data_IF_996955086284
#
_entry.id   IF_996955086284
#
_cell.length_a   1.000
_cell.length_b   1.000
_cell.length_c   1.000
_cell.angle_alpha   90.00
_cell.angle_beta   90.00
_cell.angle_gamma   90.00
#
_symmetry.space_group_name_H-M   'P 1'
#
loop_
_entity.id
_entity.type
_entity.pdbx_description
1 polymer ?
#
# COMPACT_ATOMS: atom_id res chain seq x y z
N UNK A 1 17.51 22.51 -19.08
CA UNK A 1 18.66 22.33 -17.81
C UNK A 1 18.59 21.21 -16.80
N UNK A 2 18.84 20.34 -16.59
CA UNK A 2 18.68 19.91 -15.03
C UNK A 2 18.77 20.64 -13.83
N UNK A 3 18.48 21.47 -12.90
CA UNK A 3 18.96 21.66 -11.58
C UNK A 3 19.09 20.46 -10.87
N UNK A 4 20.04 20.80 -10.01
CA UNK A 4 20.57 19.52 -9.13
C UNK A 4 19.96 20.11 -7.82
N UNK A 5 18.97 19.67 -6.86
CA UNK A 5 18.88 20.56 -5.96
C UNK A 5 19.69 20.35 -4.51
N UNK A 6 20.35 21.60 -4.30
CA UNK A 6 21.55 21.78 -3.08
C UNK A 6 20.71 21.14 -1.82
N UNK A 7 21.29 20.88 -1.51
CA UNK A 7 21.31 20.66 0.27
C UNK A 7 20.38 21.97 1.12
N UNK A 8 21.11 23.15 0.55
CA UNK A 8 20.39 24.01 1.13
C UNK A 8 18.51 24.30 0.70
N UNK A 9 18.54 24.18 -0.47
CA UNK A 9 16.87 24.27 -0.48
C UNK A 9 16.41 22.97 -0.06
N UNK A 10 16.72 21.49 0.12
CA UNK A 10 15.90 20.63 0.80
C UNK A 10 15.86 20.89 2.36
N UNK A 11 16.61 22.12 2.96
CA UNK A 11 16.82 22.42 4.64
C UNK A 11 15.87 23.79 4.38
N UNK A 12 15.33 24.29 3.17
CA UNK A 12 13.96 25.32 3.27
C UNK A 12 13.30 24.78 2.63
N UNK A 13 13.02 23.58 2.38
CA UNK A 13 11.70 23.32 2.04
C UNK A 13 11.48 21.97 3.20
N UNK A 14 12.04 21.31 3.99
CA UNK A 14 12.15 21.16 5.31
C UNK A 14 11.18 22.00 6.32
N UNK A 15 11.30 23.56 5.90
CA UNK A 15 11.01 24.46 6.90
C UNK A 15 9.54 24.69 6.47
N UNK A 16 9.27 24.44 4.91
CA UNK A 16 8.10 25.12 4.75
C UNK A 16 7.03 23.69 4.84
N UNK A 17 7.24 22.48 5.22
CA UNK A 17 6.41 21.69 4.57
C UNK A 17 5.29 21.73 6.51
N UNK A 18 4.44 22.08 6.25
CA UNK A 18 3.03 21.65 7.44
C UNK A 18 3.56 20.12 7.84
N UNK A 19 4.27 20.12 8.88
CA UNK A 19 4.26 19.07 9.84
C UNK A 19 2.69 18.31 10.05
N UNK A 20 2.06 17.88 9.00
CA UNK A 20 0.71 17.41 9.08
C UNK A 20 1.25 15.83 9.77
N UNK A 21 -0.33 16.15 10.80
CA UNK A 21 -0.80 14.88 11.45
C UNK A 21 -0.81 13.28 10.54
N UNK A 22 -0.97 12.18 11.13
CA UNK A 22 -0.59 11.02 10.32
C UNK A 22 -2.33 11.10 9.69
N UNK A 23 -3.12 11.68 10.22
CA UNK A 23 -4.46 11.48 9.14
C UNK A 23 -4.58 12.89 8.04
N UNK A 24 -3.74 13.53 8.29
CA UNK A 24 -3.35 14.83 7.31
C UNK A 24 -2.88 14.77 6.21
N UNK A 25 -1.91 13.37 6.46
CA UNK A 25 -0.68 13.26 5.31
C UNK A 25 -1.59 12.36 4.74
N UNK A 26 -2.23 10.92 5.07
CA UNK A 26 -2.93 10.28 4.58
C UNK A 26 -3.97 11.21 3.72
N UNK A 27 -4.54 12.07 3.94
CA UNK A 27 -5.62 13.20 3.40
C UNK A 27 -4.93 13.89 1.82
N UNK A 28 -4.00 14.07 1.97
CA UNK A 28 -3.04 14.63 0.83
C UNK A 28 -2.92 14.11 -0.07
N UNK A 29 -2.04 12.44 0.18
CA UNK A 29 -1.95 11.29 -0.47
C UNK A 29 -3.42 10.45 -0.94
N UNK A 30 -4.10 10.91 -0.92
CA UNK A 30 -5.60 10.13 -1.56
C UNK A 30 -6.33 9.36 -0.48
N UNK A 31 -5.93 8.70 0.37
CA UNK A 31 -6.38 8.41 1.90
C UNK A 31 -7.27 8.94 2.70
N UNK A 32 -8.72 8.18 3.09
CA UNK A 32 -9.10 8.37 3.39
C UNK A 32 -9.97 10.09 3.63
N UNK A 33 -10.63 10.17 2.45
CA UNK A 33 -11.50 11.33 2.43
C UNK A 33 -12.64 11.14 3.15
N UNK A 34 -13.42 12.06 4.05
CA UNK A 34 -14.94 11.69 5.04
C UNK A 34 -15.81 12.52 3.89
N UNK A 35 -15.81 12.99 2.59
CA UNK A 35 -16.71 13.76 2.11
C UNK A 35 -16.53 12.35 0.47
N UNK A 36 -15.84 11.52 1.11
CA UNK A 36 -15.93 10.30 -0.67
C UNK A 36 -16.72 9.85 -0.45
N UNK A 37 -16.25 9.08 1.49
CA UNK A 37 -16.99 7.77 1.48
C UNK A 37 -15.99 6.58 1.56
N UNK A 38 -16.63 5.44 2.17
CA UNK A 38 -15.72 4.23 1.61
C UNK A 38 -15.53 3.70 0.49
N UNK A 39 -14.28 3.46 0.07
CA UNK A 39 -13.73 3.06 -1.09
C UNK A 39 -14.25 1.53 -1.04
N UNK A 40 -15.03 0.57 -1.79
CA UNK A 40 -15.00 -0.95 -2.39
C UNK A 40 -14.41 -1.06 -3.47
N UNK A 41 -13.41 -1.65 -3.38
CA UNK A 41 -11.81 -1.99 -4.46
C UNK A 41 -12.29 -3.36 -5.16
N UNK A 42 -13.08 -3.83 -5.97
CA UNK A 42 -13.17 -5.19 -6.74
C UNK A 42 -11.20 -5.39 -7.62
N UNK A 43 -11.03 -6.76 -6.44
CA UNK A 43 -9.20 -6.92 -7.02
C UNK A 43 -9.90 -8.66 -7.87
N UNK A 44 -8.45 -9.46 -8.28
CA UNK A 44 -9.00 -11.22 -8.23
C UNK A 44 -8.80 -11.25 -7.04
N UNK A 45 -10.22 -12.53 -6.80
CA UNK A 45 -10.25 -13.28 -5.89
C UNK A 45 -11.04 -12.53 -4.98
N UNK A 46 -11.32 -11.49 -4.89
CA UNK A 46 -12.63 -10.87 -3.72
C UNK A 46 -12.16 -9.06 -3.85
N UNK A 47 -12.78 -9.00 -2.49
CA UNK A 47 -12.24 -6.88 -2.72
C UNK A 47 -12.04 -6.63 -1.58
N UNK A 48 -11.01 -5.26 -1.47
CA UNK A 48 -10.98 -4.79 -0.46
C UNK A 48 -11.60 -3.80 -0.07
N UNK A 49 -11.94 -3.18 1.02
CA UNK A 49 -13.28 -2.14 1.74
C UNK A 49 -12.21 -1.56 2.97
N UNK A 50 -12.09 -0.32 2.77
CA UNK A 50 -11.33 0.69 3.37
C UNK A 50 -12.00 0.71 4.62
N UNK A 51 -11.78 1.00 5.99
CA UNK A 51 -12.51 1.58 6.96
C UNK A 51 -11.79 2.45 7.97
N UNK A 52 -12.07 2.93 8.98
CA UNK A 52 -11.30 4.09 9.25
C UNK A 52 -10.55 3.80 10.43
N UNK A 53 -9.75 2.42 10.53
CA UNK A 53 -8.55 1.78 11.00
C UNK A 53 -7.36 1.10 9.79
N UNK A 54 -7.85 0.82 8.74
CA UNK A 54 -7.30 -0.13 7.81
C UNK A 54 -8.02 -0.48 6.94
N UNK A 55 -7.98 -1.81 6.19
CA UNK A 55 -8.87 -1.98 5.42
C UNK A 55 -8.70 -3.18 5.28
N UNK A 56 -10.19 -3.78 5.24
CA UNK A 56 -10.69 -5.35 4.85
C UNK A 56 -10.38 -6.12 3.60
N UNK A 57 -9.58 -7.20 3.18
CA UNK A 57 -10.21 -8.18 2.33
C UNK A 57 -11.10 -9.45 2.55
N UNK A 58 -11.88 -9.52 1.47
CA UNK A 58 -12.94 -10.54 1.46
C UNK A 58 -12.74 -11.11 0.31
N UNK A 59 -12.13 -12.36 1.13
CA UNK A 59 -11.96 -13.17 -0.60
C UNK A 59 -13.67 -13.91 -0.93
N UNK A 60 -13.22 -14.36 -2.52
CA UNK A 60 -13.83 -15.00 -2.95
C UNK A 60 -14.24 -16.81 -2.30
N UNK A 61 -12.99 -17.16 -1.70
CA UNK A 61 -12.82 -18.37 -1.20
C UNK A 61 -13.18 -18.23 0.23
N UNK A 62 -14.04 -16.96 0.76
CA UNK A 62 -14.27 -17.02 1.93
C UNK A 62 -12.94 -16.50 3.00
N UNK A 63 -12.33 -16.27 2.64
CA UNK A 63 -11.12 -15.42 3.87
C UNK A 63 -11.62 -14.35 3.83
N UNK A 64 -11.13 -13.86 4.61
CA UNK A 64 -10.97 -12.47 5.34
C UNK A 64 -9.61 -12.09 6.64
N UNK A 65 -9.02 -11.01 5.62
CA UNK A 65 -8.14 -10.34 6.03
C UNK A 65 -8.03 -8.75 6.42
N UNK A 66 -7.54 -8.54 7.71
CA UNK A 66 -7.70 -7.34 8.02
C UNK A 66 -6.51 -6.57 8.06
N UNK A 67 -5.92 -5.58 7.01
CA UNK A 67 -4.72 -4.78 6.95
C UNK A 67 -4.81 -3.37 8.23
N UNK A 68 -4.17 -3.57 9.43
CA UNK A 68 -4.34 -2.30 10.11
C UNK A 68 -3.31 -1.35 9.64
N UNK A 69 -4.18 0.17 9.96
CA UNK A 69 -3.59 1.31 9.41
C UNK A 69 -3.17 1.66 8.19
N UNK A 70 -3.67 0.83 6.99
CA UNK A 70 -3.55 1.12 5.90
C UNK A 70 -4.78 1.62 5.36
N UNK A 71 -4.76 2.41 4.33
CA UNK A 71 -6.18 3.20 3.07
C UNK A 71 -5.85 2.53 2.10
N UNK A 72 -6.79 3.16 0.66
CA UNK A 72 -6.28 2.19 -0.32
C UNK A 72 -6.83 3.53 -1.08
N UNK A 73 -5.77 3.62 -2.54
CA UNK A 73 -6.70 5.00 -3.25
C UNK A 73 -6.23 4.08 -5.06
N UNK A 74 -7.15 5.16 -5.65
CA UNK A 74 -6.59 4.85 -7.32
C UNK A 74 -6.60 6.18 -7.81
N UNK A 75 -6.73 7.23 -6.92
CA UNK A 75 -6.51 8.98 -6.94
C UNK A 75 -5.09 9.23 -8.02
N UNK A 76 -4.88 9.76 -8.83
CA UNK A 76 -3.70 9.85 -9.63
C UNK A 76 -2.55 10.73 -9.28
N UNK A 77 -1.60 10.70 -9.65
CA UNK A 77 -1.00 10.24 -10.85
C UNK A 77 -0.56 8.67 -10.87
N UNK A 78 -0.62 7.78 -11.03
CA UNK A 78 -0.33 6.14 -10.75
C UNK A 78 0.15 5.51 -11.94
N UNK A 79 1.13 5.35 -12.15
CA UNK A 79 1.73 4.37 -13.59
C UNK A 79 1.15 3.34 -13.56
N UNK A 80 1.10 3.50 -15.08
CA UNK A 80 -0.08 2.07 -15.74
C UNK A 80 0.92 0.57 -15.36
N UNK A 81 0.30 0.11 -14.81
CA UNK A 81 0.38 -1.37 -14.07
C UNK A 81 1.37 -1.32 -13.21
N UNK A 82 0.97 -0.39 -12.12
CA UNK A 82 1.98 -0.27 -10.73
C UNK A 82 0.74 -0.46 -10.01
N UNK A 83 1.87 -0.55 -8.43
CA UNK A 83 0.95 -0.36 -7.33
C UNK A 83 2.13 0.52 -6.47
N UNK A 84 1.68 0.62 -5.31
CA UNK A 84 2.68 1.35 -4.19
C UNK A 84 2.29 1.76 -3.16
N UNK A 85 3.25 1.69 -2.11
CA UNK A 85 2.57 2.07 -0.84
C UNK A 85 3.65 3.18 0.06
N UNK A 86 2.67 4.56 0.31
CA UNK A 86 3.31 5.49 0.66
C UNK A 86 2.19 6.22 2.00
N UNK A 87 3.07 6.40 2.91
CA UNK A 87 2.46 7.19 4.11
C UNK A 87 1.11 6.29 4.82
N UNK A 88 1.16 5.05 4.75
CA UNK A 88 -0.16 4.29 4.89
C UNK A 88 -1.36 4.08 4.07
N UNK A 89 -0.87 4.57 2.61
CA UNK A 89 -1.74 4.34 1.89
C UNK A 89 -1.13 3.40 0.51
N UNK A 90 -1.89 2.87 -0.25
CA UNK A 90 -1.56 1.66 -1.06
C UNK A 90 -2.32 2.60 -2.13
N UNK A 91 -1.45 2.86 -3.23
CA UNK A 91 -2.31 3.32 -4.53
C UNK A 91 -2.20 2.58 -5.49
N UNK A 92 -3.24 2.23 -5.93
CA UNK A 92 -3.17 1.74 -7.05
C UNK A 92 -3.28 1.89 -8.79
N UNK A 93 -3.10 1.61 -9.52
CA UNK A 93 -3.32 2.24 -10.81
C UNK A 93 -4.45 1.42 -11.40
N UNK A 94 -5.66 2.00 -11.96
CA UNK A 94 -6.97 1.68 -12.40
C UNK A 94 -7.12 0.94 -13.34
N UNK A 95 -5.88 0.77 -14.08
CA UNK A 95 -5.34 -0.28 -15.67
C UNK A 95 -5.14 -1.50 -15.06
N UNK A 96 -4.36 -1.96 -13.84
CA UNK A 96 -3.54 -2.79 -13.31
C UNK A 96 -5.23 -3.28 -12.81
N UNK A 97 -5.64 -2.74 -12.25
CA UNK A 97 -7.20 -3.90 -11.21
C UNK A 97 -8.29 -4.19 -12.69
N UNK A 98 -8.11 -3.51 -14.19
CA UNK A 98 -9.03 -4.16 -15.12
C UNK A 98 -7.74 -4.97 -16.02
N UNK A 99 -6.92 -5.46 -15.52
CA UNK A 99 -5.60 -6.26 -16.27
C UNK A 99 -6.42 -7.89 -16.11
N UNK A 100 -6.70 -8.74 -17.18
CA UNK A 100 -7.29 -9.57 -17.34
C UNK A 100 -6.26 -11.13 -17.66
N UNK A 101 -5.48 -10.42 -17.59
CA UNK A 101 -3.73 -11.70 -18.04
C UNK A 101 -3.16 -11.44 -16.60
N UNK A 102 -2.63 -10.77 -16.11
CA UNK A 102 -1.81 -10.42 -15.10
C UNK A 102 -2.78 -9.24 -14.40
N UNK A 103 -3.91 -9.93 -13.31
CA UNK A 103 -4.74 -9.54 -12.31
C UNK A 103 -4.01 -8.95 -11.11
N UNK A 104 -4.24 -7.45 -10.62
CA UNK A 104 -3.71 -7.31 -8.99
C UNK A 104 -4.65 -8.52 -8.25
N UNK A 105 -4.01 -8.95 -6.93
CA UNK A 105 -4.29 -10.11 -6.53
C UNK A 105 -4.26 -9.54 -5.19
N UNK A 106 -4.86 -10.12 -4.14
CA UNK A 106 -4.53 -10.12 -2.53
C UNK A 106 -2.83 -10.20 -1.86
N UNK A 107 -2.09 -10.94 -3.19
CA UNK A 107 -0.87 -11.48 -2.77
C UNK A 107 0.01 -10.18 -3.39
N UNK A 108 -0.40 -9.32 -4.02
CA UNK A 108 0.31 -8.12 -4.38
C UNK A 108 -0.59 -6.61 -3.69
N UNK A 109 -1.50 -7.10 -3.11
CA UNK A 109 -1.96 -6.05 -2.07
C UNK A 109 -1.00 -5.74 -0.67
N UNK A 110 -1.10 -7.52 -0.64
CA UNK A 110 -0.14 -8.14 1.09
C UNK A 110 1.67 -7.37 0.85
N UNK A 111 1.89 -7.63 -0.67
CA UNK A 111 3.28 -7.22 -0.70
C UNK A 111 3.36 -5.69 -0.27
N UNK A 112 2.71 -4.88 -1.15
CA UNK A 112 2.48 -3.23 -1.00
C UNK A 112 2.34 -2.83 1.13
N UNK A 113 1.54 -4.08 1.68
CA UNK A 113 1.36 -3.74 2.81
C UNK A 113 2.47 -4.12 3.81
N UNK A 114 3.50 -5.01 2.63
CA UNK A 114 4.96 -5.01 3.34
C UNK A 114 5.63 -4.11 3.77
N UNK A 115 5.87 -3.48 2.34
CA UNK A 115 6.46 -1.66 2.39
C UNK A 115 5.85 -1.02 3.99
N UNK A 116 4.19 -1.06 3.83
CA UNK A 116 4.11 -0.21 5.10
C UNK A 116 4.65 -0.93 6.58
N UNK A 117 4.67 -2.22 6.43
CA UNK A 117 5.25 -2.36 7.94
C UNK A 117 6.91 -2.18 7.80
N UNK A 118 7.43 -2.04 7.14
CA UNK A 118 8.75 -1.76 6.85
C UNK A 118 8.72 -0.03 7.23
N UNK A 119 7.96 0.81 6.64
CA UNK A 119 7.74 2.03 6.67
C UNK A 119 7.52 2.10 8.73
N UNK A 120 6.69 1.35 9.03
CA UNK A 120 6.80 1.56 10.61
C UNK A 120 7.86 0.88 11.78
N UNK A 121 8.34 0.09 10.60
CA UNK A 121 9.80 -0.27 11.72
C UNK A 121 10.56 0.88 11.61
N UNK A 122 10.83 1.06 10.68
CA UNK A 122 12.26 1.97 9.95
C UNK A 122 11.77 3.59 10.19
N UNK A 123 10.55 4.03 10.36
CA UNK A 123 10.29 5.43 10.43
C UNK A 123 10.18 5.93 9.10
N UNK A 124 9.59 6.87 8.88
CA UNK A 124 8.95 7.44 7.45
C UNK A 124 10.32 7.94 6.54
N UNK A 125 10.92 8.97 7.36
CA UNK A 125 12.36 9.15 6.83
C UNK A 125 13.40 8.49 6.67
N UNK A 126 13.62 7.37 6.90
CA UNK A 126 14.49 6.56 6.97
C UNK A 126 13.99 5.45 5.41
N UNK A 127 13.07 5.00 5.89
CA UNK A 127 11.63 4.13 4.63
C UNK A 127 12.24 5.01 3.74
N UNK A 128 11.77 6.11 3.23
CA UNK A 128 12.28 7.22 1.74
C UNK A 128 13.49 6.91 1.20
N UNK A 129 13.97 7.42 2.15
CA UNK A 129 15.89 7.29 1.61
C UNK A 129 16.13 6.13 1.16
N UNK A 130 15.97 5.00 2.24
CA UNK A 130 16.39 3.58 1.63
C UNK A 130 15.40 2.78 0.51
N UNK A 131 14.50 2.77 0.92
CA UNK A 131 13.65 1.55 0.45
C UNK A 131 12.65 2.22 -0.53
N UNK A 132 11.93 3.55 -0.95
CA UNK A 132 11.21 3.61 -1.26
C UNK A 132 11.41 4.50 -2.93
N UNK A 133 12.38 5.47 -2.69
CA UNK A 133 13.76 5.80 -3.39
C UNK A 133 14.18 4.78 -4.19
N UNK A 134 14.72 4.27 -3.48
CA UNK A 134 15.27 2.81 -4.26
C UNK A 134 14.98 2.17 -5.05
N UNK A 135 13.93 1.81 -5.12
CA UNK A 135 12.92 0.61 -5.16
C UNK A 135 12.53 1.24 -6.38
N UNK A 136 11.53 2.68 -6.37
CA UNK A 136 11.13 2.83 -7.80
C UNK A 136 12.08 3.26 -8.68
N UNK A 137 13.34 3.82 -8.55
CA UNK A 137 14.81 4.23 -9.53
C UNK A 137 14.61 2.38 -9.69
N UNK A 138 15.06 1.47 -9.07
CA UNK A 138 15.52 0.52 -9.62
C UNK A 138 13.89 -0.46 -10.78
N UNK A 139 12.81 -0.10 -10.27
CA UNK A 139 11.65 -0.40 -11.17
C UNK A 139 11.80 0.11 -12.14
N UNK A 140 12.18 1.72 -13.20
CA UNK A 140 12.18 2.28 -13.75
C UNK A 140 13.48 2.08 -15.18
N UNK A 141 14.98 1.26 -14.27
CA UNK A 141 15.87 1.72 -14.76
C UNK A 141 16.56 -0.24 -14.72
N UNK A 142 16.10 -0.82 -14.32
CA UNK A 142 16.14 -2.49 -14.39
C UNK A 142 14.62 -3.26 -13.90
N UNK A 143 14.06 -3.35 -14.45
CA UNK A 143 12.91 -3.71 -13.75
C UNK A 143 13.07 -5.28 -13.71
N UNK A 144 14.02 -6.00 -14.49
CA UNK A 144 14.32 -7.54 -14.48
C UNK A 144 14.90 -7.86 -13.10
N UNK A 145 15.63 -6.66 -12.45
CA UNK A 145 16.18 -7.18 -11.27
C UNK A 145 15.16 -7.08 -10.32
N UNK A 146 13.96 -6.16 -10.36
CA UNK A 146 13.27 -5.38 -9.03
C UNK A 146 12.94 -6.33 -8.18
N UNK A 147 12.10 -7.64 -8.12
CA UNK A 147 11.79 -8.42 -7.43
C UNK A 147 12.98 -9.27 -6.54
N UNK A 148 14.00 -8.93 -7.06
CA UNK A 148 15.67 -9.55 -6.60
C UNK A 148 15.87 -8.46 -5.33
N UNK A 149 15.55 -7.09 -5.14
CA UNK A 149 16.31 -6.35 -4.34
C UNK A 149 15.63 -6.53 -2.90
N UNK A 150 16.23 -6.92 -1.73
CA UNK A 150 16.15 -7.05 -0.63
C UNK A 150 15.71 -6.41 -0.02
N UNK A 151 14.90 -5.48 -0.06
CA UNK A 151 13.66 -4.32 0.32
C UNK A 151 12.36 -4.97 -0.13
N UNK A 152 12.62 -5.58 -1.42
CA UNK A 152 11.31 -6.21 -2.31
C UNK A 152 10.71 -7.43 -1.84
N UNK A 153 12.27 -7.96 -1.15
CA UNK A 153 12.23 -9.70 -0.81
C UNK A 153 11.18 -9.07 0.40
N UNK A 154 12.23 -8.30 1.41
CA UNK A 154 11.40 -8.37 2.78
C UNK A 154 10.08 -8.01 3.07
N UNK A 155 9.37 -6.92 1.71
CA UNK A 155 7.95 -6.32 1.59
C UNK A 155 7.48 -7.77 1.28
N UNK A 156 7.81 -8.77 0.80
CA UNK A 156 6.93 -9.72 0.29
C UNK A 156 6.94 -10.37 1.34
N UNK A 157 8.24 -10.90 2.23
CA UNK A 157 8.06 -11.71 3.72
C UNK A 157 6.90 -11.43 4.31
N UNK A 158 7.30 -10.04 4.78
CA UNK A 158 6.08 -9.32 5.82
C UNK A 158 4.80 -9.53 5.39
N UNK A 159 4.60 -9.51 3.91
CA UNK A 159 3.12 -9.57 3.50
C UNK A 159 2.72 -10.83 3.60
N UNK A 160 3.18 -12.08 3.14
CA UNK A 160 2.87 -12.90 3.48
C UNK A 160 2.89 -13.96 4.37
N UNK A 161 4.20 -13.45 5.92
CA UNK A 161 3.91 -13.76 6.69
C UNK A 161 2.32 -13.36 7.62
N UNK A 162 2.51 -11.99 7.35
CA UNK A 162 1.19 -10.94 7.96
C UNK A 162 -0.14 -11.99 7.23
N UNK A 163 -0.44 -12.49 6.45
CA UNK A 163 -0.95 -13.04 5.63
C UNK A 163 -1.75 -14.16 6.49
N UNK A 164 -0.65 -14.85 6.52
CA UNK A 164 -0.77 -16.74 7.04
C UNK A 164 -0.79 -16.14 8.95
N UNK A 165 -0.75 -15.25 9.09
CA UNK A 165 -1.26 -15.28 10.65
C UNK A 165 -2.71 -14.35 10.87
N UNK A 166 -2.92 -13.66 9.86
CA UNK A 166 -4.44 -12.93 9.78
C UNK A 166 -5.29 -13.75 9.33
N UNK A 167 -5.13 -14.21 8.04
CA UNK A 167 -6.54 -14.84 7.77
C UNK A 167 -7.69 -16.03 8.52
N UNK A 168 -8.38 -15.19 8.37
CA UNK A 168 -9.47 -15.67 9.23
C UNK A 168 -10.90 -16.41 7.73
N UNK A 169 -12.01 -16.69 8.67
CA UNK A 169 -12.58 -17.46 7.82
C UNK A 169 -14.46 -16.76 8.75
N UNK A 170 -15.25 -16.38 8.53
CA UNK A 170 -16.61 -15.65 8.93
C UNK A 170 -17.07 -16.79 9.45
N UNK A 171 -17.03 -16.75 10.80
CA UNK A 171 -18.04 -17.71 11.48
C UNK A 171 -19.16 -18.11 10.74
N UNK A 172 -19.41 -19.42 9.92
CA UNK A 172 -20.83 -19.82 9.78
C UNK A 172 -21.77 -20.04 11.10
N UNK A 173 -22.17 -18.55 10.90
CA UNK A 173 -23.29 -18.65 12.37
C UNK A 173 -24.38 -19.63 12.54
N UNK A 174 -24.17 -20.75 12.27
CA UNK A 174 -24.93 -22.12 12.76
C UNK A 174 -24.25 -22.87 14.32
N UNK A 175 -24.47 -22.07 15.34
CA UNK A 175 -24.90 -22.52 16.24
C UNK A 175 -26.14 -23.14 16.47
N UNK A 176 -26.08 -24.72 16.83
CA UNK A 176 -27.59 -25.18 16.64
C UNK A 176 -27.63 -24.44 18.26
N UNK A 177 -29.35 -24.22 18.57
CA UNK A 177 -29.35 -24.11 20.03
C UNK A 177 -29.37 -25.96 20.41
N UNK A 178 -28.82 -26.14 21.67
CA UNK A 178 -28.78 -27.19 22.23
C UNK A 178 -29.32 -26.87 23.41
#
# INVERSE_FOLDING_TARGET
MKQKLTRALIDEIRKEMPVLNEDEEKRVQGGWDPVKGYETLRIAGGFLQETGNGTWYYGEDGKQIFFEGIGISTAEPIASGTAFQVGGVISISQDWLNDTRHPFTIKDFAHEYGHYLQELEMGSGSYWKDVAIPSGYNLLTDPGSHDDMPYEQDATKRGNDYMDSHTTYPSTGYGTPS
#
